data_IF_378917900037
#
_entry.id   IF_378917900037
#
_cell.length_a   1.000
_cell.length_b   1.000
_cell.length_c   1.000
_cell.angle_alpha   90.00
_cell.angle_beta   90.00
_cell.angle_gamma   90.00
#
_symmetry.space_group_name_H-M   'P 1'
#
loop_
_entity.id
_entity.type
_entity.pdbx_description
1 polymer ?
#
# COMPACT_ATOMS: atom_id res chain seq x y z
N UNK A 1 -10.37 21.61 -33.71
CA UNK A 1 -11.56 20.91 -32.94
C UNK A 1 -11.54 19.31 -32.87
N UNK A 2 -10.29 19.00 -31.95
CA UNK A 2 -10.77 17.21 -31.93
C UNK A 2 -11.85 16.93 -30.78
N UNK A 3 -12.81 16.10 -31.59
CA UNK A 3 -14.43 16.04 -30.81
C UNK A 3 -13.61 14.68 -30.14
N UNK A 4 -13.80 14.36 -28.62
CA UNK A 4 -13.82 13.53 -27.51
C UNK A 4 -15.15 12.43 -28.12
N UNK A 5 -14.39 11.21 -28.42
CA UNK A 5 -15.16 9.65 -28.91
C UNK A 5 -15.81 9.99 -27.51
N UNK A 6 -17.54 9.42 -28.03
CA UNK A 6 -18.60 9.19 -26.60
C UNK A 6 -18.37 7.94 -25.84
N UNK A 7 -17.69 8.04 -24.68
CA UNK A 7 -17.49 7.39 -23.38
C UNK A 7 -18.75 6.05 -23.23
N UNK A 8 -18.29 4.90 -23.82
CA UNK A 8 -19.18 3.49 -23.40
C UNK A 8 -19.39 3.81 -21.80
N UNK A 9 -20.86 3.78 -21.38
CA UNK A 9 -20.80 3.66 -20.07
C UNK A 9 -20.29 2.77 -18.82
N UNK A 10 -19.66 2.15 -19.32
CA UNK A 10 -18.78 0.34 -18.82
C UNK A 10 -17.49 1.12 -18.73
N UNK A 11 -16.99 2.42 -18.90
CA UNK A 11 -15.60 2.47 -19.34
C UNK A 11 -15.19 4.29 -18.14
N UNK A 12 -16.22 5.07 -18.26
CA UNK A 12 -16.64 5.99 -17.03
C UNK A 12 -15.92 5.73 -15.85
N UNK A 13 -16.40 4.48 -15.32
CA UNK A 13 -15.86 3.91 -13.77
C UNK A 13 -14.42 4.32 -13.13
N UNK A 14 -13.52 3.04 -14.54
CA UNK A 14 -12.57 3.09 -14.63
C UNK A 14 -11.81 4.55 -14.92
N UNK A 15 -12.32 5.58 -16.01
CA UNK A 15 -11.75 6.43 -16.62
C UNK A 15 -11.67 7.30 -15.00
N UNK A 16 -12.69 7.41 -14.09
CA UNK A 16 -12.79 8.44 -12.73
C UNK A 16 -11.71 7.70 -11.71
N UNK A 17 -11.93 6.48 -11.62
CA UNK A 17 -10.55 6.02 -10.90
C UNK A 17 -9.18 6.27 -10.73
N UNK A 18 -8.39 5.92 -12.50
CA UNK A 18 -7.63 6.27 -13.41
C UNK A 18 -7.05 8.24 -12.95
N UNK A 19 -7.86 8.67 -13.41
CA UNK A 19 -8.03 9.82 -12.61
C UNK A 19 -8.06 10.46 -11.81
N UNK A 20 -8.76 9.87 -10.46
CA UNK A 20 -8.14 10.18 -8.95
C UNK A 20 -7.13 9.86 -8.72
N UNK A 21 -6.32 8.64 -9.00
CA UNK A 21 -5.34 7.81 -8.95
C UNK A 21 -4.11 8.96 -9.38
N UNK A 22 -3.98 9.22 -10.40
CA UNK A 22 -3.11 10.35 -11.26
C UNK A 22 -3.35 11.47 -10.08
N UNK A 23 -4.27 11.93 -9.93
CA UNK A 23 -4.34 13.21 -9.09
C UNK A 23 -3.90 12.83 -7.41
N UNK A 24 -4.33 12.02 -7.33
CA UNK A 24 -3.80 11.16 -5.45
C UNK A 24 -2.21 10.98 -5.67
N UNK A 25 -1.25 10.55 -6.58
CA UNK A 25 -0.11 10.89 -6.89
C UNK A 25 0.65 11.98 -7.21
N UNK A 26 -0.33 13.22 -7.62
CA UNK A 26 0.36 14.38 -7.97
C UNK A 26 0.21 15.46 -7.04
N UNK A 27 -1.00 15.33 -6.09
CA UNK A 27 -1.13 16.31 -5.23
C UNK A 27 -1.85 16.22 -3.67
N UNK A 28 -1.75 14.25 -3.73
CA UNK A 28 -1.74 13.87 -2.44
C UNK A 28 -3.80 13.45 -2.49
N UNK A 29 -3.81 12.85 -0.84
CA UNK A 29 -5.46 12.93 -1.11
C UNK A 29 -6.14 14.33 -0.90
N UNK A 30 -5.61 15.48 -0.84
CA UNK A 30 -5.93 16.89 -0.94
C UNK A 30 -6.65 17.54 -1.92
N UNK A 31 -5.81 16.67 -3.35
CA UNK A 31 -6.29 17.06 -4.79
C UNK A 31 -7.30 16.42 -5.29
N UNK A 32 -7.64 15.19 -4.61
CA UNK A 32 -8.76 14.26 -4.89
C UNK A 32 -10.19 14.38 -4.57
N UNK A 33 -11.20 15.79 -5.28
CA UNK A 33 -12.21 15.78 -4.78
C UNK A 33 -12.92 15.34 -5.78
N UNK A 34 -14.34 15.25 -6.00
CA UNK A 34 -15.58 14.59 -6.88
C UNK A 34 -15.26 15.61 -7.77
N UNK A 35 -15.38 17.28 -7.80
CA UNK A 35 -15.71 17.92 -8.60
C UNK A 35 -14.28 18.18 -9.61
N UNK A 36 -12.91 17.83 -9.24
CA UNK A 36 -11.93 17.96 -9.67
C UNK A 36 -11.18 16.77 -10.64
N UNK A 37 -12.22 15.44 -10.07
CA UNK A 37 -12.20 14.47 -10.95
C UNK A 37 -12.98 14.25 -12.08
N UNK A 38 -13.57 14.66 -11.58
CA UNK A 38 -15.37 15.23 -13.18
C UNK A 38 -14.42 16.37 -13.93
N UNK A 39 -13.80 17.27 -13.23
CA UNK A 39 -13.44 17.88 -14.71
C UNK A 39 -12.52 17.72 -15.21
N UNK A 40 -11.63 16.69 -14.74
CA UNK A 40 -10.19 16.57 -15.18
C UNK A 40 -10.91 14.98 -16.48
N UNK A 41 -11.80 14.02 -16.44
CA UNK A 41 -12.31 13.28 -16.76
C UNK A 41 -13.11 14.05 -18.02
N UNK A 42 -13.48 15.15 -18.37
CA UNK A 42 -13.82 15.90 -19.39
C UNK A 42 -15.55 15.50 -18.73
N UNK A 43 -16.00 15.37 -17.94
CA UNK A 43 -17.45 14.69 -17.36
C UNK A 43 -17.96 15.77 -16.61
N UNK A 44 -19.57 15.93 -16.96
CA UNK A 44 -20.55 16.56 -15.96
C UNK A 44 -20.22 16.29 -14.54
N UNK A 45 -20.33 17.69 -13.79
CA UNK A 45 -20.16 17.80 -12.00
C UNK A 45 -21.16 16.10 -11.52
N UNK A 46 -22.45 15.52 -11.93
CA UNK A 46 -22.93 14.69 -11.73
C UNK A 46 -22.49 13.58 -11.64
N UNK A 47 -22.19 13.40 -12.93
CA UNK A 47 -21.24 11.80 -13.46
C UNK A 47 -20.81 10.96 -12.39
N UNK A 48 -20.04 11.29 -11.56
CA UNK A 48 -18.65 10.66 -10.62
C UNK A 48 -19.87 9.52 -9.49
N UNK A 49 -20.62 10.60 -9.04
CA UNK A 49 -22.12 10.57 -7.99
C UNK A 49 -22.46 8.94 -8.61
N UNK A 50 -22.94 8.54 -9.71
CA UNK A 50 -23.51 7.68 -10.05
C UNK A 50 -22.82 6.51 -9.93
N UNK A 51 -20.64 6.45 -9.76
CA UNK A 51 -20.05 5.69 -9.55
C UNK A 51 -19.40 5.57 -8.27
N UNK A 52 -19.80 6.19 -7.84
CA UNK A 52 -18.83 7.10 -6.28
C UNK A 52 -20.21 7.70 -5.34
N UNK A 53 -20.52 7.09 -4.75
CA UNK A 53 -21.41 7.70 -3.84
C UNK A 53 -20.93 9.02 -3.05
N UNK A 54 -19.78 9.37 -2.39
CA UNK A 54 -18.79 10.49 -2.82
C UNK A 54 -17.35 10.10 -2.77
N UNK A 55 -16.70 11.28 -2.20
CA UNK A 55 -15.15 11.33 -2.26
C UNK A 55 -14.19 9.99 -1.00
N UNK A 56 -15.27 9.39 -0.52
CA UNK A 56 -14.55 8.38 0.69
C UNK A 56 -14.85 7.65 0.30
N UNK A 57 -15.97 6.94 -0.82
CA UNK A 57 -15.97 6.00 -1.66
C UNK A 57 -14.64 5.58 -2.81
N UNK A 58 -14.78 6.73 -3.12
CA UNK A 58 -13.22 6.97 -4.47
C UNK A 58 -12.69 6.41 -3.84
N UNK A 59 -11.83 6.99 -2.77
CA UNK A 59 -10.82 6.95 -1.68
C UNK A 59 -10.38 5.58 -1.37
N UNK A 60 -11.52 4.67 -0.85
CA UNK A 60 -11.94 3.35 -0.48
C UNK A 60 -11.74 2.53 -1.20
N UNK A 61 -12.15 2.76 -2.81
CA UNK A 61 -11.63 2.04 -4.26
C UNK A 61 -10.44 2.10 -4.12
N UNK A 62 -9.94 3.33 -3.92
CA UNK A 62 -8.27 3.29 -4.91
C UNK A 62 -7.61 2.92 -3.34
N UNK A 63 -7.65 3.01 -2.19
CA UNK A 63 -6.63 1.92 -0.92
C UNK A 63 -7.21 0.80 -1.39
N UNK A 64 -8.47 -0.35 -1.79
CA UNK A 64 -8.30 -1.32 -2.21
C UNK A 64 -7.54 -2.41 -2.97
N UNK A 65 -7.80 -0.88 -4.16
CA UNK A 65 -6.93 -1.54 -5.12
C UNK A 65 -5.30 -1.44 -5.06
N UNK A 66 -4.76 -0.44 -4.30
CA UNK A 66 -3.37 -0.49 -4.28
C UNK A 66 -2.70 -1.71 -2.69
N UNK A 67 -3.62 -1.97 -1.81
CA UNK A 67 -3.71 -2.98 -1.06
C UNK A 67 -3.57 -4.26 -2.03
N UNK A 68 -4.65 -4.68 -3.10
CA UNK A 68 -4.35 -5.69 -4.00
C UNK A 68 -3.34 -5.82 -4.86
N UNK A 69 -3.02 -4.71 -5.26
CA UNK A 69 -1.32 -4.34 -5.51
C UNK A 69 -0.36 -5.14 -4.91
N UNK A 70 0.04 -4.42 -3.69
CA UNK A 70 0.49 -4.52 -2.86
C UNK A 70 0.86 -6.04 -2.46
N UNK A 71 -0.52 -6.93 -2.35
CA UNK A 71 -0.39 -8.25 -1.85
C UNK A 71 -0.09 -9.17 -2.74
N UNK A 72 -0.32 -8.50 -4.32
CA UNK A 72 0.00 -9.27 -5.75
C UNK A 72 1.46 -9.11 -5.84
N UNK A 73 2.48 -7.84 -5.30
CA UNK A 73 3.49 -7.98 -5.92
C UNK A 73 4.51 -8.50 -4.35
N UNK A 74 3.60 -8.80 -3.47
CA UNK A 74 4.19 -9.75 -2.47
C UNK A 74 4.51 -11.07 -3.02
N UNK A 75 3.23 -11.56 -3.24
CA UNK A 75 3.00 -12.95 -3.59
C UNK A 75 4.23 -13.09 -4.88
N UNK A 76 3.93 -12.59 -6.03
CA UNK A 76 5.18 -12.48 -6.94
C UNK A 76 6.40 -12.79 -6.32
N UNK A 77 6.95 -11.75 -5.42
CA UNK A 77 8.16 -12.05 -4.78
C UNK A 77 8.57 -13.14 -4.07
N UNK A 78 7.62 -14.06 -3.72
CA UNK A 78 7.85 -14.87 -2.52
C UNK A 78 7.56 -16.11 -3.75
N UNK A 79 6.71 -15.90 -4.81
CA UNK A 79 6.79 -16.99 -5.89
C UNK A 79 8.11 -17.34 -6.65
N UNK A 80 8.71 -16.17 -6.82
CA UNK A 80 9.81 -16.00 -7.59
C UNK A 80 11.11 -16.40 -6.74
N UNK A 81 11.68 -16.66 -5.74
CA UNK A 81 11.90 -17.30 -4.52
C UNK A 81 12.10 -19.23 -4.71
N UNK A 82 11.03 -19.65 -4.96
CA UNK A 82 10.90 -20.93 -4.66
C UNK A 82 10.16 -21.68 -3.10
N UNK A 83 10.29 -22.56 -2.80
CA UNK A 83 9.89 -23.11 -1.57
C UNK A 83 10.83 -23.42 -0.69
N UNK A 84 12.07 -23.76 -0.91
CA UNK A 84 13.64 -24.15 -0.51
C UNK A 84 14.66 -22.69 -0.20
N UNK A 85 13.82 -21.34 0.03
CA UNK A 85 14.43 -20.12 0.29
C UNK A 85 14.04 -19.74 1.94
N UNK A 86 15.08 -19.64 3.09
CA UNK A 86 14.90 -18.64 4.06
C UNK A 86 15.14 -17.07 3.51
N UNK A 87 15.15 -16.06 4.54
CA UNK A 87 13.34 -16.03 5.15
C UNK A 87 12.64 -15.16 4.56
N UNK A 88 11.16 -15.33 4.42
CA UNK A 88 10.20 -14.75 3.76
C UNK A 88 9.67 -13.46 3.86
N UNK A 89 10.33 -13.11 5.06
CA UNK A 89 9.71 -11.97 5.97
C UNK A 89 10.20 -10.96 5.62
N UNK A 90 11.43 -10.87 4.95
CA UNK A 90 12.39 -9.94 4.28
C UNK A 90 11.57 -9.13 3.00
N UNK A 91 10.52 -10.25 2.46
CA UNK A 91 9.92 -9.86 1.20
C UNK A 91 9.14 -9.26 1.37
N UNK A 92 8.40 -9.76 2.12
CA UNK A 92 6.89 -8.95 2.75
C UNK A 92 7.34 -7.12 2.96
N UNK A 93 8.46 -7.61 4.39
CA UNK A 93 8.94 -5.49 4.55
C UNK A 93 9.69 -5.46 3.91
N UNK A 94 10.15 -5.37 2.64
CA UNK A 94 11.03 -4.44 1.78
C UNK A 94 9.79 -4.34 0.18
N UNK A 95 9.00 -5.31 0.14
CA UNK A 95 7.87 -4.58 -0.52
C UNK A 95 7.04 -3.65 -0.30
N UNK A 96 6.46 -3.66 1.34
CA UNK A 96 6.00 -2.46 1.90
C UNK A 96 6.76 -1.40 2.18
N UNK A 97 8.42 -1.35 2.12
CA UNK A 97 9.26 -0.33 2.31
C UNK A 97 9.15 0.38 0.78
N UNK A 98 9.47 -0.51 -0.12
CA UNK A 98 9.61 -0.34 -1.89
C UNK A 98 8.67 0.34 -1.95
N UNK A 99 6.97 -0.04 -1.71
CA UNK A 99 6.09 0.44 -2.16
C UNK A 99 6.01 1.75 -1.45
N UNK A 100 6.36 2.30 -0.38
CA UNK A 100 5.94 3.34 0.66
C UNK A 100 6.68 4.32 -0.21
N UNK A 101 7.80 4.18 -0.33
CA UNK A 101 9.09 5.00 -1.42
C UNK A 101 8.51 5.37 -2.28
N UNK A 102 8.53 4.09 -3.63
CA UNK A 102 7.86 4.67 -4.78
C UNK A 102 6.58 5.47 -4.87
N UNK A 103 5.71 5.18 -3.67
CA UNK A 103 4.17 5.74 -4.05
C UNK A 103 3.78 6.62 -2.90
N UNK A 104 4.26 7.67 -2.31
CA UNK A 104 4.53 8.22 -1.23
C UNK A 104 2.96 8.77 -0.74
N UNK A 105 1.83 9.30 -1.56
CA UNK A 105 0.80 9.72 -1.42
C UNK A 105 -0.33 8.56 -1.45
N UNK A 106 -0.44 7.37 -2.35
CA UNK A 106 -1.02 6.09 -2.14
C UNK A 106 -0.26 5.51 -0.70
N UNK A 107 0.64 5.45 -0.34
CA UNK A 107 1.04 4.87 0.96
C UNK A 107 0.21 5.67 2.62
N UNK A 108 0.55 6.79 2.34
CA UNK A 108 -0.35 7.87 3.11
C UNK A 108 -1.77 7.69 3.09
N UNK A 109 -2.24 7.62 1.88
CA UNK A 109 -3.90 7.20 1.97
C UNK A 109 -4.21 5.91 2.67
N UNK A 110 -3.41 4.63 2.26
CA UNK A 110 -3.26 3.52 3.20
C UNK A 110 -3.73 3.68 4.65
N UNK A 111 -3.25 4.42 5.18
CA UNK A 111 -3.21 4.17 6.54
C UNK A 111 -4.02 5.71 7.53
N UNK A 112 -4.44 6.45 6.74
CA UNK A 112 -5.26 7.73 6.67
C UNK A 112 -7.48 7.20 7.24
N UNK A 113 -7.23 6.98 8.25
CA UNK A 113 -8.31 6.28 8.64
C UNK A 113 -9.11 7.30 8.71
N UNK A 114 -9.51 8.65 8.55
CA UNK A 114 -10.48 9.55 8.62
C UNK A 114 -10.78 10.37 6.79
N UNK A 115 -9.66 9.17 5.78
CA UNK A 115 -10.21 9.45 4.20
C UNK A 115 -10.80 8.42 4.07
N UNK A 116 -10.91 7.63 4.34
CA UNK A 116 -11.24 5.79 4.01
C UNK A 116 -12.16 5.23 5.07
N UNK A 117 -12.89 4.15 4.29
CA UNK A 117 -14.01 3.23 5.14
C UNK A 117 -14.06 2.17 5.70
N UNK A 118 -13.08 2.32 6.87
CA UNK A 118 -12.47 0.99 7.18
C UNK A 118 -13.64 -0.08 7.86
N UNK A 119 -14.57 0.50 7.46
CA UNK A 119 -15.90 -0.78 7.16
C UNK A 119 -16.00 -1.54 6.24
N UNK A 120 -16.09 -0.67 5.05
CA UNK A 120 -15.97 -1.52 3.68
C UNK A 120 -14.97 -2.73 3.74
N UNK A 121 -16.37 -3.78 3.11
CA UNK A 121 -16.21 -5.46 3.09
C UNK A 121 -15.25 -5.96 2.79
N UNK A 122 -14.94 -5.35 1.49
CA UNK A 122 -14.14 -5.60 0.65
C UNK A 122 -12.74 -4.79 0.72
N UNK A 123 -12.71 -3.40 1.40
CA UNK A 123 -11.48 -3.02 1.93
C UNK A 123 -10.59 -4.19 2.99
N UNK A 124 -11.65 -4.53 3.84
CA UNK A 124 -11.08 -5.04 5.25
C UNK A 124 -10.72 -6.70 4.70
N UNK A 125 -11.52 -7.43 3.59
CA UNK A 125 -11.13 -8.39 2.94
C UNK A 125 -9.49 -8.58 2.46
N UNK A 126 -9.29 -7.51 1.71
CA UNK A 126 -7.78 -7.58 1.35
C UNK A 126 -6.84 -7.08 2.59
N UNK A 127 -6.90 -6.41 3.29
CA UNK A 127 -6.10 -6.11 4.64
C UNK A 127 -5.70 -7.37 5.37
N UNK A 128 -6.81 -8.05 5.53
CA UNK A 128 -6.87 -9.43 6.58
C UNK A 128 -5.84 -10.03 5.44
N UNK A 129 -6.40 -10.16 4.05
CA UNK A 129 -5.08 -11.68 3.35
C UNK A 129 -3.84 -10.78 3.44
N UNK A 130 -3.37 -9.60 3.39
CA UNK A 130 -2.05 -9.37 3.78
C UNK A 130 -1.70 -9.40 5.45
N UNK A 131 -2.61 -9.74 6.02
CA UNK A 131 -1.88 -9.47 7.42
C UNK A 131 -1.98 -11.35 7.46
N UNK A 132 -2.84 -11.83 6.69
CA UNK A 132 -2.54 -13.33 7.14
C UNK A 132 -1.32 -14.17 6.37
N UNK A 133 -0.64 -13.24 5.69
CA UNK A 133 -0.11 -13.66 4.47
C UNK A 133 1.37 -13.24 5.38
N UNK A 134 1.40 -12.17 5.95
CA UNK A 134 2.34 -11.61 6.95
C UNK A 134 2.47 -12.91 8.15
N UNK A 135 1.44 -13.29 8.53
CA UNK A 135 1.48 -14.46 9.78
C UNK A 135 1.88 -15.34 8.72
N UNK A 136 1.37 -16.02 8.11
CA UNK A 136 1.80 -17.27 7.33
C UNK A 136 3.43 -17.20 7.29
N UNK A 137 4.00 -15.96 6.84
CA UNK A 137 5.49 -16.64 6.66
C UNK A 137 6.20 -16.18 8.22
N UNK A 138 5.96 -15.41 9.01
CA UNK A 138 6.37 -15.61 9.96
C UNK A 138 6.33 -17.51 11.22
N UNK A 139 5.11 -17.65 10.31
CA UNK A 139 4.74 -19.14 10.72
C UNK A 139 5.54 -19.72 10.72
N UNK A 140 6.33 -19.78 9.43
CA UNK A 140 7.35 -20.36 8.87
C UNK A 140 8.94 -20.36 9.48
N UNK A 141 9.40 -18.94 9.36
CA UNK A 141 10.15 -18.27 10.00
C UNK A 141 10.79 -18.86 11.49
N UNK A 142 9.71 -18.81 12.22
CA UNK A 142 10.28 -18.96 13.48
C UNK A 142 10.09 -20.61 14.45
N UNK A 143 10.68 -21.52 14.09
CA UNK A 143 10.08 -22.53 15.02
C UNK A 143 10.75 -22.48 16.28
N UNK A 144 9.67 -22.08 17.81
CA UNK A 144 10.30 -22.68 18.88
C UNK A 144 10.02 -21.54 19.56
N UNK A 145 8.95 -20.42 19.04
CA UNK A 145 8.44 -18.87 19.18
C UNK A 145 8.81 -18.75 20.78
N UNK A 146 9.11 -17.75 21.26
CA UNK A 146 8.91 -16.76 22.53
C UNK A 146 7.49 -16.20 22.72
N UNK A 147 6.99 -15.49 21.50
CA UNK A 147 6.04 -14.98 21.13
C UNK A 147 4.67 -15.56 20.15
N UNK A 148 3.39 -14.85 20.17
CA UNK A 148 2.47 -15.78 18.86
C UNK A 148 3.01 -14.99 17.87
N UNK A 149 2.68 -15.51 17.01
CA UNK A 149 2.66 -15.14 15.44
C UNK A 149 2.20 -13.57 15.25
N UNK A 150 1.21 -13.34 15.87
CA UNK A 150 0.41 -11.79 15.98
C UNK A 150 1.26 -10.90 16.18
N UNK A 151 2.16 -11.05 17.99
CA UNK A 151 3.10 -10.31 18.52
C UNK A 151 4.32 -9.82 17.42
N UNK A 152 4.89 -10.97 16.31
CA UNK A 152 5.76 -11.05 15.61
C UNK A 152 5.76 -10.31 14.27
N UNK A 153 4.14 -10.02 13.99
CA UNK A 153 3.89 -9.60 12.67
C UNK A 153 3.47 -8.18 13.54
N UNK A 154 2.77 -8.09 14.42
CA UNK A 154 2.87 -6.27 15.05
C UNK A 154 4.18 -5.39 15.37
N UNK A 155 5.03 -6.22 15.51
CA UNK A 155 6.38 -5.81 15.63
C UNK A 155 7.14 -5.42 14.32
N UNK A 156 6.91 -6.42 13.37
CA UNK A 156 7.68 -5.55 11.90
C UNK A 156 6.52 -4.95 11.56
N UNK A 157 5.61 -4.85 11.23
CA UNK A 157 4.36 -4.08 10.56
C UNK A 157 4.69 -2.84 11.53
N UNK A 158 4.68 -2.44 12.36
CA UNK A 158 4.89 -1.58 13.02
C UNK A 158 6.59 -0.60 12.46
N UNK A 159 7.57 -1.39 13.19
CA UNK A 159 8.77 -1.19 12.40
C UNK A 159 9.28 -0.54 11.06
N UNK A 160 8.19 -1.31 10.18
CA UNK A 160 8.49 -0.62 8.34
C UNK A 160 7.57 0.47 8.79
N UNK A 161 6.43 0.58 9.30
CA UNK A 161 5.65 1.93 9.23
C UNK A 161 6.19 2.80 9.79
N UNK A 162 7.06 2.65 10.95
CA UNK A 162 7.80 3.70 12.10
C UNK A 162 8.95 4.56 10.78
N UNK A 163 9.60 3.75 10.29
CA UNK A 163 10.75 3.81 9.60
C UNK A 163 10.39 4.47 8.70
N UNK A 164 9.41 3.88 7.08
CA UNK A 164 8.83 4.45 6.11
C UNK A 164 8.20 6.00 6.28
N UNK A 165 7.33 6.12 8.00
CA UNK A 165 6.73 7.65 7.57
C UNK A 165 7.79 8.73 8.10
N UNK A 166 8.70 8.38 8.94
CA UNK A 166 10.11 8.90 9.40
C UNK A 166 10.67 9.44 7.89
N UNK A 167 10.81 8.54 7.25
CA UNK A 167 11.57 8.99 5.95
C UNK A 167 10.83 9.72 4.95
N UNK A 168 9.53 9.62 4.95
CA UNK A 168 8.72 9.90 3.65
C UNK A 168 8.21 11.70 4.40
N UNK A 169 8.50 11.99 5.73
CA UNK A 169 8.32 13.26 6.47
C UNK A 169 9.82 14.02 6.60
N UNK A 170 11.14 12.96 5.93
CA UNK A 170 11.99 13.96 6.22
C UNK A 170 13.12 14.19 7.09
N UNK A 171 12.41 13.23 8.51
CA UNK A 171 13.30 13.21 9.47
C UNK A 171 14.33 12.28 9.41
N UNK A 172 14.47 11.27 8.57
CA UNK A 172 15.98 10.55 8.23
C UNK A 172 15.90 10.60 6.83
N UNK A 173 17.50 10.86 6.61
CA UNK A 173 18.25 10.90 5.29
C UNK A 173 18.14 9.12 4.98
N UNK A 174 18.14 9.06 3.74
CA UNK A 174 18.65 7.92 2.54
C UNK A 174 20.06 7.25 3.06
N UNK A 175 20.88 7.02 4.41
CA UNK A 175 22.15 6.52 4.66
C UNK A 175 22.12 5.08 4.62
N UNK A 176 23.23 4.72 4.21
CA UNK A 176 23.60 3.45 4.43
C UNK A 176 23.98 3.22 6.13
N UNK A 177 23.88 1.63 6.41
CA UNK A 177 24.10 1.60 7.81
C UNK A 177 26.01 1.77 7.62
N UNK A 178 26.32 1.90 8.84
CA UNK A 178 28.18 2.73 8.60
C UNK A 178 28.93 1.26 8.82
N UNK A 179 28.08 0.45 9.13
CA UNK A 179 28.82 -1.11 10.27
C UNK A 179 28.72 -1.78 8.64
N UNK A 180 27.30 -2.36 8.31
CA UNK A 180 27.02 -3.35 7.48
C UNK A 180 27.70 -2.73 5.76
N UNK A 181 27.57 -1.55 6.09
CA UNK A 181 27.44 -0.38 4.16
C UNK A 181 26.36 -0.88 3.47
N UNK A 182 24.99 -1.86 4.33
CA UNK A 182 23.77 -2.09 3.51
C UNK A 182 22.85 -0.56 3.75
N UNK A 183 21.90 -0.60 2.58
CA UNK A 183 20.64 0.10 3.02
C UNK A 183 20.19 0.42 4.07
N UNK A 184 19.72 1.15 5.05
CA UNK A 184 19.46 1.40 6.30
C UNK A 184 17.95 0.73 6.79
N UNK A 185 17.34 0.70 5.51
CA UNK A 185 15.85 -0.37 5.23
C UNK A 185 16.13 -1.95 5.72
N UNK A 186 16.94 -2.32 5.07
CA UNK A 186 17.32 -3.56 4.83
C UNK A 186 18.80 -3.94 6.09
N UNK A 187 19.50 -3.13 6.16
CA UNK A 187 19.95 -3.23 7.86
C UNK A 187 19.02 -3.33 8.90
N UNK A 188 17.82 -2.46 8.95
CA UNK A 188 16.79 -2.89 9.88
C UNK A 188 15.69 -4.26 9.69
N UNK A 189 15.39 -4.80 8.77
CA UNK A 189 15.25 -5.76 8.56
C UNK A 189 16.26 -6.93 8.80
N UNK A 190 17.28 -7.03 8.75
CA UNK A 190 18.18 -7.72 9.37
C UNK A 190 18.53 -7.56 10.45
N UNK A 191 18.43 -6.77 11.04
CA UNK A 191 18.18 -6.36 12.38
C UNK A 191 17.42 -7.07 13.02
N UNK A 192 15.82 -6.99 12.76
CA UNK A 192 14.63 -7.97 12.88
C UNK A 192 14.94 -8.93 13.28
N UNK A 193 15.60 -9.69 12.02
CA UNK A 193 15.34 -10.88 11.51
C UNK A 193 16.94 -11.52 13.08
N UNK A 194 17.57 -10.93 13.40
CA UNK A 194 18.50 -11.05 14.50
C UNK A 194 17.40 -11.71 16.00
N UNK A 195 16.17 -10.34 15.80
CA UNK A 195 15.77 -10.74 17.07
C UNK A 195 15.05 -12.31 17.28
N UNK A 196 14.52 -12.64 16.35
CA UNK A 196 13.47 -14.11 15.54
C UNK A 196 14.61 -15.57 15.78
N UNK A 197 16.18 -15.09 15.64
CA UNK A 197 17.01 -16.00 16.34
C UNK A 197 17.24 -16.66 17.07
#
# INVERSE_FOLDING_TARGET
MTQLKPFHHGDLKRVLFDVALARLDEHGAGGVTIRAVAKAAGVSHGAPVNHYKDRRALLTAIAKAQFDALLTEIDSRLEELGEDCEPRIEIVASAMMDFGFRYPHRYRLLWSADLIDHTDAELLSVMDRIYDRLCTEFSKAVPGRKFDKDTYAVALWSMVHGYVDMRLSGMFEPLNDSISGAPRGEAIIDMFKGFLA
#
